data_IF_707170546058
#
_entry.id   IF_707170546058
#
_cell.length_a   1.000
_cell.length_b   1.000
_cell.length_c   1.000
_cell.angle_alpha   90.00
_cell.angle_beta   90.00
_cell.angle_gamma   90.00
#
_symmetry.space_group_name_H-M   'P 1'
#
loop_
_entity.id
_entity.type
_entity.pdbx_description
1 polymer ?
#
# COMPACT_ATOMS: atom_id res chain seq x y z
N UNK A 1 1.98 -9.21 16.59
CA UNK A 1 2.75 -8.51 16.08
C UNK A 1 2.46 -7.19 15.41
N UNK A 2 3.75 -6.56 15.67
CA UNK A 2 3.86 -4.97 15.15
C UNK A 2 3.87 -5.00 13.68
N UNK A 3 3.09 -4.48 12.83
CA UNK A 3 2.79 -4.66 11.32
C UNK A 3 3.04 -3.51 10.68
N UNK A 4 3.78 -3.24 10.03
CA UNK A 4 4.08 -1.79 9.04
C UNK A 4 3.32 -1.49 7.93
N UNK A 5 2.21 -1.07 7.44
CA UNK A 5 2.27 -1.04 5.95
C UNK A 5 2.46 0.60 5.24
N UNK A 6 3.57 0.31 4.43
CA UNK A 6 4.23 1.52 3.84
C UNK A 6 3.68 1.49 1.96
N UNK A 7 2.86 2.83 1.92
CA UNK A 7 2.53 2.81 0.43
C UNK A 7 2.96 4.22 0.00
N UNK A 8 3.95 4.83 -1.48
CA UNK A 8 4.07 5.26 -1.82
C UNK A 8 2.81 6.71 -2.18
N UNK A 9 1.98 6.53 -2.43
CA UNK A 9 0.29 7.08 -2.76
C UNK A 9 -0.63 7.18 -1.79
N UNK A 10 -1.38 8.41 -1.66
CA UNK A 10 -2.86 7.73 -1.02
C UNK A 10 -3.22 7.05 -2.18
N UNK A 11 -3.93 5.92 -1.79
CA UNK A 11 -5.04 4.55 -2.33
C UNK A 11 -4.09 3.43 -2.80
N UNK A 12 -2.80 3.49 -2.37
CA UNK A 12 -1.60 2.62 -2.45
C UNK A 12 -2.42 0.87 -1.89
N UNK A 13 -2.09 1.31 -0.33
CA UNK A 13 -2.00 0.44 1.00
C UNK A 13 -3.37 0.06 0.38
N UNK A 14 -4.49 0.34 -0.30
CA UNK A 14 -6.21 -0.21 -0.19
C UNK A 14 -5.82 -0.74 -1.25
N UNK A 15 -5.18 -0.66 -2.58
CA UNK A 15 -5.06 -1.69 -3.70
C UNK A 15 -4.37 -2.40 -3.24
N UNK A 16 -2.89 -2.67 -2.82
CA UNK A 16 -2.10 -3.24 -2.72
C UNK A 16 -1.96 -4.18 -1.33
N UNK A 17 -2.01 -3.60 -0.32
CA UNK A 17 -1.85 -4.41 0.69
C UNK A 17 -3.55 -4.48 1.41
N UNK A 18 -4.17 -3.74 1.67
CA UNK A 18 -5.82 -3.83 2.23
C UNK A 18 -5.98 -5.18 2.88
N UNK A 19 -6.05 -6.52 2.31
CA UNK A 19 -6.38 -7.29 2.04
C UNK A 19 -5.46 -8.14 3.96
N UNK A 20 -4.36 -8.33 2.67
CA UNK A 20 -3.31 -8.86 4.19
C UNK A 20 -3.70 -7.84 5.74
N UNK A 21 -3.17 -6.55 5.53
CA UNK A 21 -2.88 -5.59 6.65
C UNK A 21 -4.56 -5.88 7.48
N UNK A 22 -5.89 -6.10 6.58
CA UNK A 22 -6.97 -6.34 7.42
C UNK A 22 -7.37 -7.41 8.20
N UNK A 23 -6.57 -9.08 7.67
CA UNK A 23 -6.51 -9.76 8.22
C UNK A 23 -5.89 -10.08 9.52
N UNK A 24 -4.21 -9.36 9.31
CA UNK A 24 -3.66 -9.34 10.09
C UNK A 24 -4.09 -8.48 11.40
N UNK A 25 -5.13 -7.34 11.23
CA UNK A 25 -5.50 -6.90 11.71
C UNK A 25 -6.65 -7.74 12.75
N UNK A 26 -7.28 -8.27 12.10
CA UNK A 26 -8.66 -8.91 12.40
C UNK A 26 -7.87 -10.05 13.53
N UNK A 27 -6.59 -10.93 13.12
CA UNK A 27 -5.73 -11.67 14.09
C UNK A 27 -5.34 -11.05 15.34
N UNK A 28 -5.68 -9.96 15.74
CA UNK A 28 -5.43 -8.98 17.11
C UNK A 28 -3.85 -8.28 17.13
N UNK A 29 -2.84 -8.51 15.87
CA UNK A 29 -1.46 -7.82 14.96
C UNK A 29 -2.20 -5.86 15.23
N UNK A 30 -0.77 -5.45 16.05
CA UNK A 30 -0.75 -4.05 15.96
C UNK A 30 -0.59 -3.14 14.56
N UNK A 31 -1.28 -2.66 13.86
CA UNK A 31 -1.45 -2.21 12.59
C UNK A 31 -1.02 -0.85 12.60
N UNK A 32 0.00 -0.20 11.85
CA UNK A 32 0.79 1.27 11.96
C UNK A 32 0.55 1.00 10.17
N UNK A 33 0.22 2.29 9.43
CA UNK A 33 -0.15 2.52 8.54
C UNK A 33 0.86 3.94 7.93
N UNK A 34 1.61 4.28 6.85
CA UNK A 34 2.34 4.97 6.41
C UNK A 34 2.34 5.54 4.65
N UNK A 35 2.07 6.68 4.71
CA UNK A 35 2.16 7.23 3.13
C UNK A 35 3.20 8.36 2.66
N UNK A 36 4.22 7.62 1.94
CA UNK A 36 4.99 8.55 1.60
C UNK A 36 4.59 9.98 0.82
N UNK A 37 3.85 9.93 -0.34
CA UNK A 37 4.00 11.12 -1.20
C UNK A 37 2.56 11.43 -0.66
N UNK A 38 2.69 12.98 -1.38
CA UNK A 38 1.16 13.71 -0.87
C UNK A 38 0.31 13.15 -2.08
N UNK A 39 0.35 12.81 -3.11
CA UNK A 39 -0.48 12.25 -4.11
C UNK A 39 -0.66 13.54 -4.87
N UNK A 40 -0.35 14.58 -4.95
CA UNK A 40 -0.34 16.05 -6.23
C UNK A 40 -0.41 16.15 -7.40
N UNK A 41 0.10 14.98 -7.47
CA UNK A 41 0.38 14.73 -9.18
C UNK A 41 -0.52 14.14 -9.81
N UNK A 42 -1.73 12.69 -9.42
CA UNK A 42 -2.39 12.16 -9.30
C UNK A 42 -3.77 12.51 -10.67
N UNK A 43 -3.93 13.92 -10.92
CA UNK A 43 -5.30 14.22 -11.82
C UNK A 43 -4.46 16.18 -12.74
N UNK A 44 -5.27 16.44 -13.55
CA UNK A 44 -5.48 17.85 -13.73
C UNK A 44 -5.44 18.94 -12.74
N UNK A 45 -6.32 18.61 -11.41
CA UNK A 45 -6.25 19.60 -10.50
C UNK A 45 -5.06 20.59 -10.42
N UNK A 46 -5.57 21.59 -9.36
CA UNK A 46 -4.13 22.25 -8.79
C UNK A 46 -4.07 21.37 -7.48
N UNK A 47 -2.59 21.05 -7.41
CA UNK A 47 -1.82 20.59 -6.82
C UNK A 47 -2.37 20.51 -5.25
N UNK A 48 -1.96 21.64 -4.66
CA UNK A 48 -2.67 21.60 -3.53
C UNK A 48 -3.82 21.17 -2.75
N UNK A 49 -4.83 21.38 -3.82
CA UNK A 49 -5.94 21.13 -3.66
C UNK A 49 -6.38 19.30 -3.71
N UNK A 50 -5.83 18.93 -4.80
CA UNK A 50 -5.86 17.37 -5.06
C UNK A 50 -5.14 17.09 -3.72
N UNK A 51 -4.14 17.15 -2.87
CA UNK A 51 -3.22 16.75 -2.17
C UNK A 51 -4.09 16.65 -0.93
N UNK A 52 -5.07 17.97 -0.47
CA UNK A 52 -6.06 17.94 0.22
C UNK A 52 -6.93 16.76 0.38
N UNK A 53 -7.46 16.73 -0.98
CA UNK A 53 -8.84 15.74 -1.00
C UNK A 53 -8.11 14.38 -0.81
N UNK A 54 -7.04 13.93 -1.40
CA UNK A 54 -6.64 12.69 -1.25
C UNK A 54 -6.06 12.11 0.22
N UNK A 55 -5.81 13.42 0.80
CA UNK A 55 -5.31 13.01 2.38
C UNK A 55 -6.46 12.46 2.97
N UNK A 56 -8.03 13.19 2.93
CA UNK A 56 -8.93 12.93 3.67
C UNK A 56 -9.14 11.54 2.94
N UNK A 57 -9.63 11.34 1.69
CA UNK A 57 -9.71 10.07 1.45
C UNK A 57 -9.31 9.01 1.62
N UNK A 58 -7.82 8.93 1.71
CA UNK A 58 -7.01 7.84 2.08
C UNK A 58 -7.54 7.75 3.82
N UNK A 59 -7.39 8.36 4.80
CA UNK A 59 -7.90 8.95 5.87
C UNK A 59 -9.55 7.94 6.44
N UNK A 60 -10.42 8.47 5.35
CA UNK A 60 -11.33 7.43 5.65
C UNK A 60 -11.48 6.34 5.22
N UNK A 61 -10.58 6.19 3.74
CA UNK A 61 -10.51 3.91 3.44
C UNK A 61 -9.98 3.85 4.46
N UNK A 62 -8.91 4.39 5.27
CA UNK A 62 -7.98 2.98 5.97
C UNK A 62 -8.61 3.40 7.44
N UNK A 63 -9.61 3.73 7.99
CA UNK A 63 -10.16 4.03 9.57
C UNK A 63 -10.58 2.61 9.84
N UNK A 64 -11.13 1.54 9.42
CA UNK A 64 -11.31 0.15 9.57
C UNK A 64 -9.93 -0.64 10.23
N UNK A 65 -8.44 0.04 9.56
CA UNK A 65 -7.21 -0.37 10.12
C UNK A 65 -6.52 0.27 10.77
N UNK A 66 -6.65 1.65 10.53
CA UNK A 66 -5.69 2.59 11.05
C UNK A 66 -5.72 3.61 10.82
N UNK A 67 -5.02 4.63 11.50
CA UNK A 67 -4.89 6.09 11.16
C UNK A 67 -3.50 6.25 10.04
N UNK A 68 -3.10 6.33 9.13
CA UNK A 68 -2.28 6.78 8.04
C UNK A 68 -1.12 7.43 8.74
N UNK A 69 0.25 7.62 9.09
CA UNK A 69 1.16 9.08 8.85
C UNK A 69 1.41 9.29 8.21
N UNK A 70 0.79 10.45 7.46
CA UNK A 70 1.51 10.96 6.37
C UNK A 70 2.51 11.83 5.55
N UNK A 71 3.55 11.59 5.10
CA UNK A 71 4.94 11.84 5.38
C UNK A 71 5.17 13.39 4.73
N UNK A 72 4.32 12.96 3.20
CA UNK A 72 3.92 14.68 2.38
C UNK A 72 5.19 14.70 1.68
N UNK A 73 5.56 13.87 1.37
CA UNK A 73 6.85 14.21 0.17
C UNK A 73 6.26 14.74 -1.24
N UNK A 74 6.74 15.04 -2.07
CA UNK A 74 6.36 15.38 -3.61
C UNK A 74 5.98 14.05 -4.14
N UNK A 75 4.76 14.06 -4.78
CA UNK A 75 4.28 12.94 -5.47
C UNK A 75 5.04 13.22 -7.18
N UNK A 76 5.74 11.72 -7.65
CA UNK A 76 6.53 11.76 -8.47
C UNK A 76 7.54 12.05 -8.59
N UNK A 77 8.08 12.41 -7.54
CA UNK A 77 9.62 12.95 -6.73
C UNK A 77 10.54 12.44 -6.11
N UNK A 78 9.78 11.19 -5.67
CA UNK A 78 10.45 10.91 -4.03
C UNK A 78 11.45 10.05 -4.56
N UNK A 79 12.19 9.98 -5.57
CA UNK A 79 13.39 9.57 -5.75
C UNK A 79 14.64 10.26 -5.57
N UNK A 80 13.94 12.15 -5.73
CA UNK A 80 14.76 13.06 -5.54
C UNK A 80 14.70 13.70 -4.09
N UNK A 81 13.59 13.24 -3.14
CA UNK A 81 13.96 13.75 -2.00
C UNK A 81 15.48 13.00 -1.37
N UNK A 82 16.06 14.19 -1.21
CA UNK A 82 17.63 13.78 -0.40
C UNK A 82 17.39 13.32 0.90
N UNK A 83 16.43 13.29 2.19
CA UNK A 83 16.17 13.64 3.31
C UNK A 83 14.95 12.16 3.66
N UNK A 84 14.38 11.73 2.09
CA UNK A 84 13.64 10.64 2.45
C UNK A 84 13.68 9.27 3.23
N UNK A 85 14.73 8.88 2.94
CA UNK A 85 15.41 7.78 3.80
C UNK A 85 15.56 7.84 5.16
N UNK A 86 16.03 9.18 5.72
CA UNK A 86 16.66 9.59 6.81
C UNK A 86 15.45 9.27 7.58
N UNK A 87 14.17 10.63 7.04
CA UNK A 87 12.80 10.25 7.71
C UNK A 87 12.21 9.01 7.99
N UNK A 88 12.18 8.05 6.70
CA UNK A 88 11.56 6.51 7.10
C UNK A 88 12.15 5.99 8.21
N UNK A 89 13.43 5.83 7.85
CA UNK A 89 14.49 5.70 9.26
C UNK A 89 14.15 5.80 10.54
N UNK A 90 13.59 7.05 10.52
CA UNK A 90 13.46 7.63 12.01
C UNK A 90 11.92 6.78 12.03
N UNK A 91 11.28 6.90 11.65
CA UNK A 91 9.81 6.56 11.86
C UNK A 91 9.93 5.36 11.94
N UNK A 92 10.56 4.39 11.05
CA UNK A 92 10.43 2.86 11.22
C UNK A 92 10.62 2.58 13.06
N UNK A 93 12.18 3.10 13.12
CA UNK A 93 12.95 2.73 14.01
C UNK A 93 11.87 3.53 15.36
N UNK A 94 11.03 4.14 15.45
CA UNK A 94 10.10 4.65 16.35
C UNK A 94 9.41 3.64 16.82
N UNK A 95 8.45 3.55 15.11
CA UNK A 95 7.64 1.86 15.48
C UNK A 95 8.31 0.93 16.15
N UNK A 96 9.07 0.21 15.59
CA UNK A 96 9.89 -0.67 15.71
C UNK A 96 9.36 -1.74 15.44
N UNK A 97 8.77 -2.14 13.88
CA UNK A 97 8.14 -3.02 13.61
C UNK A 97 8.65 -4.56 13.73
N UNK A 98 7.63 -5.55 13.65
CA UNK A 98 8.17 -6.96 13.61
C UNK A 98 8.30 -7.44 12.43
N UNK A 99 7.39 -6.60 10.95
CA UNK A 99 7.01 -6.88 9.65
C UNK A 99 6.56 -5.40 9.49
N UNK A 100 7.35 -5.43 8.17
CA UNK A 100 6.88 -4.40 7.29
C UNK A 100 6.08 -5.03 5.88
N UNK A 101 5.56 -4.21 5.49
CA UNK A 101 4.66 -4.65 4.01
C UNK A 101 5.12 -3.53 3.25
N UNK A 102 4.82 -3.29 2.13
CA UNK A 102 5.72 -2.72 0.86
C UNK A 102 5.85 -2.76 -0.43
N UNK A 103 5.80 -1.84 -1.51
CA UNK A 103 5.61 -1.92 -2.84
C UNK A 103 7.36 -2.92 -3.07
N UNK A 104 7.05 -3.99 -4.37
CA UNK A 104 7.93 -4.48 -4.75
C UNK A 104 9.04 -3.95 -5.65
N UNK A 105 10.33 -4.00 -5.75
CA UNK A 105 10.81 -3.45 -6.67
C UNK A 105 11.19 -3.64 -7.78
N UNK A 106 10.50 -4.63 -8.16
CA UNK A 106 10.17 -4.96 -9.65
C UNK A 106 8.57 -3.69 -10.15
N UNK A 107 8.30 -3.30 -9.23
CA UNK A 107 7.40 -2.27 -9.31
C UNK A 107 7.61 -1.31 -10.92
N UNK A 108 6.78 -1.05 -11.81
CA UNK A 108 6.55 0.29 -12.85
C UNK A 108 6.95 1.65 -12.36
N UNK A 109 6.22 1.49 -11.21
CA UNK A 109 6.18 2.92 -10.83
C UNK A 109 7.43 3.80 -9.94
N UNK A 110 8.01 4.67 -10.80
CA UNK A 110 9.15 5.16 -9.79
C UNK A 110 8.95 5.53 -8.70
N UNK A 111 8.14 6.17 -7.85
CA UNK A 111 7.99 6.36 -6.25
C UNK A 111 7.67 4.93 -5.86
N UNK A 112 7.23 3.79 -6.14
CA UNK A 112 7.36 2.52 -5.75
C UNK A 112 8.22 1.95 -5.55
N UNK A 113 9.23 1.86 -6.71
CA UNK A 113 10.72 1.60 -6.62
C UNK A 113 11.17 2.65 -5.67
N UNK A 114 11.62 3.88 -5.71
CA UNK A 114 11.96 4.28 -4.70
C UNK A 114 11.77 4.20 -3.44
N UNK A 115 10.27 3.83 -2.98
CA UNK A 115 9.94 3.85 -1.42
C UNK A 115 10.89 2.38 -1.24
N UNK A 116 10.14 1.57 -2.37
CA UNK A 116 10.74 -0.50 -1.95
C UNK A 116 12.17 -0.11 -1.86
N UNK A 117 13.51 0.77 -2.20
CA UNK A 117 14.72 1.02 -1.46
C UNK A 117 15.07 1.26 -0.79
N UNK A 118 14.30 2.45 -0.36
CA UNK A 118 14.59 3.24 1.11
C UNK A 118 14.12 2.08 2.25
N UNK A 119 12.93 1.84 1.86
CA UNK A 119 12.57 0.92 3.12
C UNK A 119 13.45 -0.72 3.08
N UNK A 120 14.02 -0.98 2.22
CA UNK A 120 15.17 -1.89 2.57
C UNK A 120 16.16 -1.46 3.01
N UNK A 121 16.56 -0.37 2.18
CA UNK A 121 17.90 -0.11 3.22
C UNK A 121 17.63 0.13 4.58
N UNK A 122 16.59 0.91 5.15
CA UNK A 122 16.26 1.38 6.56
C UNK A 122 15.71 0.14 7.04
N UNK A 123 15.01 -0.97 7.07
CA UNK A 123 14.47 -2.12 7.55
C UNK A 123 15.68 -3.10 7.66
N UNK A 124 16.54 -3.04 6.36
CA UNK A 124 17.76 -3.93 7.06
C UNK A 124 18.27 -4.86 7.86
N UNK A 125 18.26 -5.86 8.75
CA UNK A 125 18.66 -6.15 9.83
C UNK A 125 17.56 -5.58 11.44
N UNK A 126 16.54 -4.72 10.93
CA UNK A 126 15.59 -4.38 11.98
C UNK A 126 14.56 -5.43 11.65
N UNK A 127 13.66 -5.90 10.64
CA UNK A 127 12.69 -6.73 10.62
C UNK A 127 12.41 -6.95 9.21
N UNK A 128 12.05 -8.41 9.22
CA UNK A 128 11.90 -9.15 7.69
C UNK A 128 10.83 -7.79 6.85
N UNK A 129 10.60 -7.73 5.65
CA UNK A 129 10.01 -6.71 4.39
C UNK A 129 9.38 -7.82 3.74
N UNK A 130 7.78 -7.92 3.63
CA UNK A 130 7.19 -8.77 2.70
C UNK A 130 6.70 -7.32 1.53
N UNK A 131 7.26 -7.65 0.13
CA UNK A 131 6.94 -7.28 -1.10
C UNK A 131 5.42 -7.92 -1.08
N UNK A 132 4.25 -6.58 -1.56
CA UNK A 132 2.98 -6.61 -2.04
C UNK A 132 3.29 -6.41 -3.66
N UNK A 133 1.95 -7.09 -4.52
CA UNK A 133 1.90 -7.46 -5.52
C UNK A 133 2.14 -6.16 -6.27
N UNK A 134 2.06 -5.83 -7.83
CA UNK A 134 2.25 -4.71 -8.52
C UNK A 134 1.13 -4.95 -9.39
N UNK A 135 0.66 -3.71 -9.88
CA UNK A 135 -0.28 -3.80 -10.71
C UNK A 135 -0.80 -4.51 -11.65
N UNK A 136 -1.35 -5.31 -12.14
CA UNK A 136 -1.67 -6.41 -12.61
C UNK A 136 -0.92 -7.21 -12.75
N UNK A 137 0.28 -7.52 -11.77
CA UNK A 137 1.15 -8.35 -11.59
C UNK A 137 2.12 -8.26 -12.53
N UNK A 138 2.45 -7.17 -13.15
CA UNK A 138 3.90 -7.02 -13.95
C UNK A 138 5.01 -6.94 -13.47
N UNK A 139 5.99 -8.19 -14.13
CA UNK A 139 6.95 -9.02 -13.37
C UNK A 139 7.16 -9.30 -12.06
N UNK A 140 6.17 -9.42 -11.23
CA UNK A 140 6.18 -9.98 -10.03
C UNK A 140 5.68 -11.74 -9.91
N UNK A 141 6.70 -12.20 -9.24
CA UNK A 141 6.25 -13.68 -8.91
C UNK A 141 6.16 -13.90 -7.26
N UNK A 142 5.07 -13.96 -7.02
CA UNK A 142 4.66 -14.26 -5.66
C UNK A 142 5.27 -15.46 -4.84
N UNK A 143 5.78 -15.51 -3.70
CA UNK A 143 6.29 -17.01 -2.92
C UNK A 143 5.11 -16.94 -2.49
N UNK A 144 4.28 -16.22 -1.30
CA UNK A 144 3.04 -16.51 -0.82
C UNK A 144 1.68 -15.87 -1.30
N UNK A 145 0.72 -16.35 -1.33
CA UNK A 145 -0.44 -15.83 -1.60
C UNK A 145 -1.75 -16.03 -0.11
N UNK A 146 -2.14 -14.97 0.20
CA UNK A 146 -3.16 -14.50 1.17
C UNK A 146 -4.15 -14.69 0.52
N UNK A 147 -5.05 -15.96 1.49
CA UNK A 147 -6.84 -15.68 1.33
C UNK A 147 -7.25 -14.12 1.47
N UNK A 148 -7.44 -13.37 1.01
CA UNK A 148 -8.38 -11.86 1.22
C UNK A 148 -9.89 -12.22 1.31
N UNK A 149 -10.74 -13.38 0.80
CA UNK A 149 -11.96 -13.68 0.49
C UNK A 149 -12.79 -13.22 1.39
N UNK A 150 -12.89 -12.89 2.76
CA UNK A 150 -13.30 -12.63 3.77
C UNK A 150 -13.24 -11.21 4.14
N UNK A 151 -12.09 -10.27 3.53
CA UNK A 151 -12.46 -8.92 3.98
C UNK A 151 -12.48 -8.38 2.41
N UNK A 152 -12.72 -8.57 1.32
CA UNK A 152 -12.77 -8.30 -0.01
C UNK A 152 -13.38 -7.34 -0.17
N UNK A 153 -14.53 -7.22 0.18
CA UNK A 153 -15.58 -6.21 0.72
C UNK A 153 -15.30 -5.20 1.11
N UNK A 154 -14.48 -4.98 2.02
CA UNK A 154 -13.99 -3.31 2.82
C UNK A 154 -12.82 -3.08 1.92
N UNK A 155 -12.11 -4.21 1.35
CA UNK A 155 -10.84 -3.40 0.05
C UNK A 155 -11.47 -3.08 -0.87
N UNK A 156 -13.15 -3.41 -1.31
CA UNK A 156 -13.62 -2.84 -2.55
C UNK A 156 -14.25 -0.96 -2.10
N UNK A 157 -14.60 -1.30 -0.79
CA UNK A 157 -15.24 -0.12 -0.03
C UNK A 157 -14.05 0.96 0.26
N UNK A 158 -12.98 0.42 0.60
CA UNK A 158 -11.71 1.44 1.03
C UNK A 158 -11.46 1.62 -0.43
N UNK A 159 -11.29 1.16 -1.88
CA UNK A 159 -10.61 1.28 -2.92
C UNK A 159 -11.09 2.72 -3.48
N UNK A 160 -12.74 2.71 -3.13
CA UNK A 160 -13.98 3.45 -3.65
C UNK A 160 -13.67 4.89 -2.77
N UNK A 161 -13.36 4.88 -1.99
CA UNK A 161 -13.16 5.92 -1.21
C UNK A 161 -12.27 7.53 -1.73
N UNK A 162 -11.80 6.69 -2.71
CA UNK A 162 -10.47 7.76 -3.49
C UNK A 162 -11.43 8.32 -4.69
N UNK A 163 -12.31 8.86 -4.46
CA UNK A 163 -13.27 9.74 -5.59
C UNK A 163 -12.78 10.74 -6.69
N UNK A 164 -11.51 11.20 -6.49
CA UNK A 164 -10.68 12.15 -6.86
C UNK A 164 -9.82 11.25 -7.95
N UNK A 165 -9.99 10.29 -7.77
CA UNK A 165 -8.90 8.97 -8.33
C UNK A 165 -9.75 8.18 -9.28
N UNK A 166 -9.92 7.76 -10.57
CA UNK A 166 -10.67 7.24 -11.75
C UNK A 166 -10.93 5.86 -10.36
N UNK A 167 -11.64 5.53 -9.07
CA UNK A 167 -11.93 4.04 -8.71
C UNK A 167 -12.65 2.86 -8.79
N UNK A 168 -13.34 3.19 -9.59
CA UNK A 168 -14.04 2.02 -10.73
C UNK A 168 -12.81 1.22 -10.92
N UNK A 169 -12.34 1.97 -12.15
CA UNK A 169 -10.91 1.90 -12.37
C UNK A 169 -9.86 0.66 -11.83
N UNK A 170 -9.59 1.14 -11.26
CA UNK A 170 -8.45 0.57 -10.08
C UNK A 170 -9.44 -0.35 -8.65
N UNK A 171 -10.60 -0.64 -9.02
CA UNK A 171 -11.33 -1.47 -8.09
C UNK A 171 -11.29 -2.63 -9.23
N UNK A 172 -11.84 -2.30 -10.69
CA UNK A 172 -11.70 -3.57 -11.16
C UNK A 172 -10.40 -4.28 -11.64
N UNK A 173 -9.35 -3.45 -11.97
CA UNK A 173 -7.76 -3.97 -12.12
C UNK A 173 -7.42 -4.66 -10.23
N UNK A 174 -7.65 -4.00 -9.87
CA UNK A 174 -7.53 -4.89 -8.14
C UNK A 174 -8.66 -6.35 -8.07
N UNK A 175 -9.41 -6.23 -8.30
CA UNK A 175 -10.73 -7.01 -8.39
C UNK A 175 -10.05 -8.03 -9.20
N UNK A 176 -9.40 -8.28 -10.30
CA UNK A 176 -9.15 -9.27 -11.50
C UNK A 176 -7.61 -9.66 -11.07
N UNK A 177 -6.89 -8.78 -10.97
CA UNK A 177 -5.59 -9.21 -9.69
C UNK A 177 -5.59 -10.34 -8.66
N UNK A 178 -6.61 -10.02 -7.56
CA UNK A 178 -6.58 -10.63 -6.63
C UNK A 178 -7.47 -12.11 -7.18
N UNK A 179 -8.48 -12.34 -7.96
CA UNK A 179 -8.88 -13.36 -8.98
C UNK A 179 -7.95 -14.10 -9.52
N UNK A 180 -7.14 -13.45 -10.54
CA UNK A 180 -5.72 -14.25 -10.78
C UNK A 180 -5.25 -14.67 -9.80
N UNK A 181 -4.78 -14.54 -8.66
CA UNK A 181 -3.96 -15.00 -7.55
C UNK A 181 -4.60 -15.76 -6.99
N UNK A 182 -5.95 -15.65 -6.61
CA UNK A 182 -6.40 -16.96 -6.19
C UNK A 182 -6.61 -17.99 -6.73
N UNK A 183 -6.80 -18.02 -8.10
CA UNK A 183 -6.43 -19.21 -9.27
C UNK A 183 -5.14 -19.63 -9.76
N UNK A 184 -4.11 -19.17 -9.48
CA UNK A 184 -2.93 -19.36 -9.40
C UNK A 184 -2.56 -20.02 -8.73
N UNK A 185 -2.72 -19.82 -7.59
CA UNK A 185 -2.28 -21.09 -6.40
C UNK A 185 -3.44 -21.71 -5.95
N UNK A 186 -4.57 -21.91 -6.91
CA UNK A 186 -5.40 -23.32 -6.78
C UNK A 186 -6.59 -23.17 -5.29
N UNK A 187 -6.13 -21.87 -5.49
CA UNK A 187 -7.89 -22.11 -4.30
C UNK A 187 -9.31 -21.90 -4.58
N UNK A 188 -10.01 -22.41 -3.74
CA UNK A 188 -11.70 -22.20 -3.89
C UNK A 188 -12.16 -21.43 -5.24
N UNK A 189 -13.12 -21.81 -5.78
CA UNK A 189 -13.93 -20.94 -7.04
C UNK A 189 -14.34 -19.52 -5.87
N UNK A 190 -14.10 -18.21 -6.74
CA UNK A 190 -14.99 -17.13 -6.32
C UNK A 190 -13.95 -16.75 -4.43
N UNK A 191 -12.70 -17.19 -4.36
CA UNK A 191 -12.08 -16.32 -3.87
C UNK A 191 -11.03 -15.29 -4.33
N UNK A 192 -10.49 -14.61 -3.45
CA UNK A 192 -9.52 -13.15 -4.07
C UNK A 192 -8.16 -13.66 -2.82
N UNK A 193 -6.98 -13.35 -3.67
CA UNK A 193 -6.23 -14.04 -3.23
C UNK A 193 -4.75 -12.56 -3.28
N UNK A 194 -4.16 -11.91 -2.40
CA UNK A 194 -3.14 -11.22 -2.42
C UNK A 194 -1.68 -11.37 -2.37
#
# INVERSE_FOLDING_TARGET
>A
MKILGIGAHPDDIEIFMFGLLSICAQRGDEISLMIATDGAAGNVLSNNKLSDIRKKETISALQDIGYPDLLGFPDGELSNVSDAMIVLRKKIKLFNPDLIITHAPEDYHPDHRALSYYVTQTAGFICPVIFCDTLMGVNFHPDFYIDVSTVFAQKEKAILAHQSQTPKKFLEAATLMNRFRSAQCNAPHNHYAE
#
